data_IF_659938688324
#
_entry.id   IF_659938688324
#
_cell.length_a   1.000
_cell.length_b   1.000
_cell.length_c   1.000
_cell.angle_alpha   90.00
_cell.angle_beta   90.00
_cell.angle_gamma   90.00
#
_symmetry.space_group_name_H-M   'P 1'
#
loop_
_entity.id
_entity.type
_entity.pdbx_description
1 polymer ?
#
# COMPACT_ATOMS: atom_id res chain seq x y z
N UNK A 1 -11.96 -28.03 8.03
CA UNK A 1 -13.37 -27.98 8.44
C UNK A 1 -13.56 -26.48 9.20
N UNK A 2 -14.53 -25.65 9.22
CA UNK A 2 -14.74 -24.23 10.28
C UNK A 2 -15.24 -24.67 11.79
N UNK A 3 -13.68 -25.17 12.55
CA UNK A 3 -14.12 -25.69 13.95
C UNK A 3 -13.89 -24.78 14.87
N UNK A 4 -15.55 -24.53 15.62
CA UNK A 4 -15.59 -23.46 16.69
C UNK A 4 -15.67 -21.95 16.33
N UNK A 5 -15.12 -21.71 15.11
CA UNK A 5 -15.02 -20.04 14.57
C UNK A 5 -16.19 -19.94 13.14
N UNK A 6 -15.61 -18.91 12.37
CA UNK A 6 -15.91 -18.48 11.23
C UNK A 6 -14.95 -18.44 10.50
N UNK A 7 -14.91 -18.20 9.24
CA UNK A 7 -13.75 -17.88 7.88
C UNK A 7 -14.67 -17.09 7.53
N UNK A 8 -13.90 -16.39 6.73
CA UNK A 8 -13.51 -14.69 6.08
C UNK A 8 -13.35 -14.86 4.83
N UNK A 9 -14.38 -14.16 3.30
CA UNK A 9 -13.71 -14.34 2.21
C UNK A 9 -13.82 -12.98 1.95
N UNK A 10 -13.15 -13.06 0.69
CA UNK A 10 -13.18 -11.71 -0.43
C UNK A 10 -12.75 -11.87 -1.64
N UNK A 11 -13.72 -11.74 -2.30
CA UNK A 11 -13.97 -11.52 -4.06
C UNK A 11 -14.31 -10.23 -4.66
N UNK A 12 -13.30 -9.74 -5.39
CA UNK A 12 -13.84 -8.72 -6.52
C UNK A 12 -13.43 -9.42 -8.14
N UNK A 13 -15.08 -9.71 -8.79
CA UNK A 13 -14.86 -10.05 -10.32
C UNK A 13 -15.66 -9.06 -11.30
N UNK A 14 -14.96 -9.19 -12.25
CA UNK A 14 -15.80 -8.45 -13.71
C UNK A 14 -15.54 -6.31 -13.48
N UNK A 15 -16.18 -5.79 -14.27
CA UNK A 15 -15.63 -4.37 -14.50
C UNK A 15 -16.56 -3.71 -14.66
N UNK A 16 -16.21 -2.23 -14.24
CA UNK A 16 -17.33 -1.23 -14.14
C UNK A 16 -18.45 -1.77 -15.21
N UNK A 17 -19.78 -1.16 -14.84
CA UNK A 17 -20.43 -0.84 -13.78
C UNK A 17 -20.63 -2.00 -13.15
N UNK A 18 -20.59 -3.15 -13.71
CA UNK A 18 -21.08 -4.62 -13.18
C UNK A 18 -20.34 -5.19 -12.07
N UNK A 19 -19.26 -4.18 -12.10
CA UNK A 19 -18.32 -5.06 -10.90
C UNK A 19 -19.05 -5.82 -9.49
N UNK A 20 -18.71 -6.82 -9.08
CA UNK A 20 -19.24 -7.73 -7.93
C UNK A 20 -17.82 -7.72 -7.31
N UNK A 21 -18.27 -7.24 -5.89
CA UNK A 21 -17.61 -7.32 -4.85
C UNK A 21 -18.05 -7.90 -3.58
N UNK A 22 -17.94 -9.47 -3.10
CA UNK A 22 -18.29 -9.82 -2.55
C UNK A 22 -17.60 -10.05 -0.84
N UNK A 23 -18.37 -9.47 0.13
CA UNK A 23 -17.28 -9.40 1.22
C UNK A 23 -18.52 -11.05 1.78
N UNK A 24 -17.92 -11.87 2.73
CA UNK A 24 -18.42 -13.05 3.05
C UNK A 24 -18.05 -13.42 4.52
N UNK A 25 -19.00 -14.17 5.57
CA UNK A 25 -18.83 -14.79 6.12
C UNK A 25 -19.44 -16.40 6.34
N UNK A 26 -18.99 -17.38 7.09
CA UNK A 26 -19.14 -18.91 6.71
C UNK A 26 -18.50 -19.28 8.29
N UNK A 27 -19.76 -19.91 8.52
CA UNK A 27 -19.78 -20.40 10.20
C UNK A 27 -20.68 -21.43 10.96
N UNK A 28 -20.62 -21.86 11.93
CA UNK A 28 -21.63 -22.25 12.48
C UNK A 28 -22.55 -21.88 12.92
N UNK A 29 -24.34 -22.46 13.40
CA UNK A 29 -25.52 -21.66 13.30
C UNK A 29 -25.53 -21.69 14.96
N UNK A 30 -24.73 -22.35 15.79
CA UNK A 30 -24.90 -22.48 16.92
C UNK A 30 -23.76 -21.49 17.58
N UNK A 31 -23.26 -20.95 16.52
CA UNK A 31 -22.08 -20.05 16.86
C UNK A 31 -22.17 -18.39 16.34
N UNK A 32 -21.61 -17.43 16.50
CA UNK A 32 -21.80 -15.57 16.86
C UNK A 32 -22.35 -15.76 15.13
N UNK A 33 -22.18 -16.37 14.15
CA UNK A 33 -22.08 -16.18 12.48
C UNK A 33 -24.32 -16.42 12.84
N UNK A 34 -24.91 -17.94 13.69
CA UNK A 34 -25.92 -17.89 13.63
C UNK A 34 -27.18 -16.99 14.64
N UNK A 35 -26.42 -15.79 15.37
CA UNK A 35 -27.08 -15.12 16.40
C UNK A 35 -26.85 -13.58 15.47
N UNK A 36 -25.66 -13.13 15.08
CA UNK A 36 -25.87 -12.00 13.77
C UNK A 36 -27.04 -12.68 12.46
N UNK A 37 -26.93 -13.60 11.82
CA UNK A 37 -27.63 -14.07 10.76
C UNK A 37 -29.51 -13.75 11.58
N UNK A 38 -29.59 -13.99 12.48
CA UNK A 38 -30.89 -14.02 13.06
C UNK A 38 -30.67 -12.77 13.23
N UNK A 39 -30.28 -12.00 14.25
CA UNK A 39 -30.48 -10.84 14.41
C UNK A 39 -30.50 -9.47 13.32
N UNK A 40 -29.59 -9.87 11.87
CA UNK A 40 -29.76 -9.12 10.78
C UNK A 40 -30.95 -9.23 9.93
N UNK A 41 -31.70 -10.64 9.87
CA UNK A 41 -32.87 -10.71 9.54
C UNK A 41 -33.84 -10.34 10.16
N UNK A 42 -34.03 -10.16 11.46
CA UNK A 42 -34.93 -10.02 12.24
C UNK A 42 -35.11 -8.00 12.45
N UNK A 43 -34.15 -7.54 12.01
CA UNK A 43 -33.98 -6.06 11.97
C UNK A 43 -33.52 -5.21 10.94
N UNK A 44 -34.68 -5.39 9.76
CA UNK A 44 -34.04 -4.42 8.46
C UNK A 44 -33.72 -3.19 8.62
N UNK A 45 -32.91 -2.81 8.46
CA UNK A 45 -32.55 -1.17 7.85
C UNK A 45 -33.22 -0.83 6.45
N UNK A 46 -33.36 0.46 6.76
CA UNK A 46 -33.64 1.37 5.29
C UNK A 46 -32.99 1.22 4.21
N UNK A 47 -33.17 0.24 2.98
CA UNK A 47 -32.24 0.38 1.69
C UNK A 47 -30.88 -0.39 1.89
N UNK A 48 -31.17 -1.29 3.27
CA UNK A 48 -30.14 -2.12 3.32
C UNK A 48 -30.59 -3.86 3.97
N UNK A 49 -32.09 -4.01 3.54
CA UNK A 49 -32.58 -5.15 4.02
C UNK A 49 -32.39 -6.59 3.59
N UNK A 50 -31.92 -7.24 5.02
CA UNK A 50 -30.97 -8.46 4.60
C UNK A 50 -32.64 -9.46 3.79
N UNK A 51 -31.76 -10.35 2.87
CA UNK A 51 -32.91 -10.92 2.51
C UNK A 51 -32.15 -12.71 2.15
N UNK A 52 -33.13 -13.59 2.26
CA UNK A 52 -32.03 -14.95 2.27
C UNK A 52 -32.01 -15.33 0.34
N UNK A 53 -30.90 -16.06 0.21
CA UNK A 53 -30.50 -16.50 -0.69
C UNK A 53 -31.74 -17.68 -1.53
N UNK A 54 -32.48 -17.10 -2.16
CA UNK A 54 -32.91 -18.73 -2.79
C UNK A 54 -32.82 -19.45 -4.06
N UNK A 55 -32.49 -20.45 -4.38
CA UNK A 55 -32.39 -20.92 -6.02
C UNK A 55 -33.44 -20.18 -6.74
N UNK A 56 -34.69 -20.49 -6.62
CA UNK A 56 -36.35 -20.00 -6.48
C UNK A 56 -37.02 -19.73 -5.88
N UNK A 57 -38.06 -19.17 -5.88
CA UNK A 57 -39.11 -19.23 -4.74
C UNK A 57 -39.55 -20.94 -4.33
N UNK A 58 -39.48 -20.41 -3.02
CA UNK A 58 -39.45 -21.70 -1.90
C UNK A 58 -38.61 -23.07 -2.23
N UNK A 59 -37.68 -22.34 -2.26
CA UNK A 59 -36.33 -23.40 -2.69
C UNK A 59 -35.09 -22.73 -1.87
N UNK A 60 -34.66 -22.24 -0.78
CA UNK A 60 -33.49 -21.49 -0.17
C UNK A 60 -32.63 -22.25 0.07
N UNK A 61 -31.38 -22.04 -0.77
CA UNK A 61 -30.07 -22.75 -0.51
C UNK A 61 -29.45 -23.24 0.89
N UNK A 62 -28.83 -24.07 0.94
CA UNK A 62 -28.03 -24.84 1.91
C UNK A 62 -26.78 -24.92 1.63
N UNK A 63 -25.67 -24.02 2.95
CA UNK A 63 -25.88 -23.82 3.98
C UNK A 63 -27.04 -22.49 3.94
N UNK A 64 -27.45 -22.39 4.56
CA UNK A 64 -29.13 -20.90 4.70
C UNK A 64 -27.56 -19.99 4.86
N UNK A 65 -28.23 -18.88 3.93
CA UNK A 65 -27.36 -17.65 3.06
C UNK A 65 -28.43 -16.82 3.33
N UNK A 66 -27.94 -15.77 3.74
CA UNK A 66 -28.23 -14.72 3.99
C UNK A 66 -27.52 -13.49 3.06
N UNK A 67 -28.09 -12.39 2.36
CA UNK A 67 -27.70 -11.44 1.27
C UNK A 67 -27.66 -10.22 1.77
N UNK A 68 -26.93 -9.19 2.36
CA UNK A 68 -26.87 -8.22 2.50
C UNK A 68 -26.53 -6.83 1.59
N UNK A 69 -27.12 -5.91 1.31
CA UNK A 69 -27.08 -5.33 0.03
C UNK A 69 -25.50 -4.15 0.63
N UNK A 70 -24.25 -3.64 0.24
CA UNK A 70 -23.78 -2.75 0.35
C UNK A 70 -23.81 -1.90 0.39
N UNK A 71 -24.81 -1.42 -0.91
CA UNK A 71 -25.25 -0.01 -1.74
C UNK A 71 -26.39 0.21 -0.70
N UNK A 72 -26.76 1.42 -0.36
CA UNK A 72 -28.33 1.79 0.08
C UNK A 72 -29.50 1.92 -1.43
N UNK A 73 -30.01 0.75 -1.26
CA UNK A 73 -31.62 0.82 -2.61
C UNK A 73 -32.18 1.60 -2.01
N UNK A 74 -32.53 2.74 -3.33
CA UNK A 74 -32.99 4.08 -3.48
C UNK A 74 -34.66 3.89 -4.69
N UNK A 75 -34.34 2.81 -5.17
CA UNK A 75 -35.30 2.78 -5.99
C UNK A 75 -35.60 0.89 -6.46
N UNK A 76 -36.74 1.02 -7.31
CA UNK A 76 -37.07 -0.33 -7.45
C UNK A 76 -36.28 -0.88 -8.32
N UNK A 77 -35.54 -0.53 -9.48
CA UNK A 77 -34.72 -0.73 -10.44
C UNK A 77 -33.30 -1.40 -9.42
N UNK A 78 -32.84 -0.80 -8.35
CA UNK A 78 -31.71 -1.05 -7.33
C UNK A 78 -32.54 -2.40 -7.14
N UNK A 79 -33.36 -2.55 -6.11
CA UNK A 79 -33.99 -3.69 -6.15
C UNK A 79 -34.34 -5.06 -6.30
N UNK A 80 -35.03 -4.61 -7.84
CA UNK A 80 -34.67 -5.48 -9.25
C UNK A 80 -33.34 -6.37 -8.80
N UNK A 81 -31.76 -5.61 -9.24
CA UNK A 81 -30.83 -5.95 -8.94
C UNK A 81 -30.50 -6.91 -7.80
N UNK A 82 -30.63 -6.88 -7.06
CA UNK A 82 -30.15 -7.34 -5.55
C UNK A 82 -31.18 -8.21 -5.36
N UNK A 83 -32.24 -8.80 -5.87
CA UNK A 83 -33.06 -9.45 -5.62
C UNK A 83 -33.80 -10.50 -7.24
N UNK A 84 -33.00 -10.32 -7.96
CA UNK A 84 -33.03 -10.83 -9.52
C UNK A 84 -31.58 -11.40 -9.36
N UNK A 85 -30.91 -11.13 -10.45
CA UNK A 85 -29.99 -11.42 -10.87
C UNK A 85 -28.84 -11.83 -9.59
N UNK A 86 -28.59 -10.87 -8.57
CA UNK A 86 -27.51 -11.23 -8.00
C UNK A 86 -28.09 -12.27 -6.83
N UNK A 87 -29.57 -12.18 -6.12
CA UNK A 87 -30.03 -13.23 -5.54
C UNK A 87 -29.70 -14.66 -5.89
N UNK A 88 -30.09 -14.95 -7.59
CA UNK A 88 -29.77 -16.12 -8.08
C UNK A 88 -28.99 -16.51 -8.52
N UNK A 89 -27.19 -15.84 -8.33
CA UNK A 89 -26.12 -15.99 -8.65
C UNK A 89 -25.37 -16.33 -7.26
N UNK A 90 -25.59 -16.10 -6.17
CA UNK A 90 -25.36 -16.24 -5.06
C UNK A 90 -25.69 -17.70 -4.41
N UNK A 91 -27.07 -17.59 -4.55
CA UNK A 91 -27.43 -18.82 -4.09
C UNK A 91 -27.18 -19.65 -5.35
N UNK A 92 -27.05 -19.89 -6.35
CA UNK A 92 -26.55 -20.82 -7.23
C UNK A 92 -25.04 -21.11 -6.68
N UNK A 93 -24.40 -20.06 -6.62
CA UNK A 93 -22.50 -20.20 -6.38
C UNK A 93 -22.44 -20.98 -5.53
N UNK A 94 -23.72 -20.87 -3.75
CA UNK A 94 -23.35 -21.33 -2.67
C UNK A 94 -23.85 -22.94 -2.76
N UNK A 95 -24.75 -23.33 -3.79
CA UNK A 95 -25.39 -24.60 -4.29
C UNK A 95 -24.23 -25.17 -4.38
N UNK A 96 -24.03 -24.85 -5.73
CA UNK A 96 -22.41 -25.49 -6.82
C UNK A 96 -21.16 -25.57 -5.64
N UNK A 97 -20.60 -24.44 -5.02
CA UNK A 97 -19.79 -25.06 -3.55
C UNK A 97 -20.32 -25.91 -3.28
N UNK A 98 -21.15 -26.73 -2.77
CA UNK A 98 -21.87 -27.54 -1.79
C UNK A 98 -21.70 -29.27 -2.87
N UNK A 99 -22.06 -28.65 -3.87
CA UNK A 99 -21.93 -29.97 -4.87
C UNK A 99 -20.10 -29.94 -5.30
N UNK A 100 -19.48 -29.44 -5.71
CA UNK A 100 -18.01 -29.48 -6.02
C UNK A 100 -17.37 -29.89 -4.75
N UNK A 101 -17.83 -30.07 -3.44
CA UNK A 101 -17.22 -30.19 -2.31
C UNK A 101 -16.49 -29.08 -1.67
N UNK A 102 -16.44 -27.89 -1.82
CA UNK A 102 -15.57 -26.41 -1.68
C UNK A 102 -16.33 -26.67 0.17
N UNK A 103 -17.99 -26.83 0.23
CA UNK A 103 -18.37 -26.91 1.88
C UNK A 103 -18.93 -28.76 1.64
N UNK A 104 -18.20 -29.00 2.56
CA UNK A 104 -18.97 -30.34 2.81
C UNK A 104 -20.55 -30.28 3.37
N UNK A 105 -20.77 -31.53 2.17
CA UNK A 105 -22.27 -31.99 2.61
C UNK A 105 -22.77 -32.45 3.55
N UNK A 106 -22.14 -32.73 4.31
CA UNK A 106 -22.39 -33.72 5.89
C UNK A 106 -22.92 -32.48 6.84
N UNK A 107 -22.02 -31.24 6.69
CA UNK A 107 -22.36 -29.57 7.59
C UNK A 107 -23.01 -29.07 7.04
N UNK A 108 -23.15 -28.77 5.92
CA UNK A 108 -24.29 -27.85 5.18
C UNK A 108 -25.53 -27.12 6.14
N UNK A 109 -26.08 -28.35 6.67
CA UNK A 109 -27.27 -27.90 7.52
C UNK A 109 -26.71 -26.93 8.91
N UNK A 110 -25.53 -27.39 9.17
CA UNK A 110 -24.96 -26.62 10.85
C UNK A 110 -24.87 -25.44 10.48
N UNK A 111 -24.20 -25.07 9.41
CA UNK A 111 -23.41 -24.18 8.79
C UNK A 111 -24.39 -22.80 8.33
N UNK A 112 -23.86 -21.99 8.23
CA UNK A 112 -24.80 -20.10 7.95
C UNK A 112 -23.61 -19.32 7.28
N UNK A 113 -24.01 -18.52 6.24
CA UNK A 113 -23.50 -17.64 5.71
C UNK A 113 -24.22 -16.37 5.44
N UNK A 114 -23.50 -15.33 5.73
CA UNK A 114 -24.01 -14.21 5.51
C UNK A 114 -22.86 -13.80 4.21
N UNK A 115 -23.57 -12.93 3.05
CA UNK A 115 -22.73 -12.18 2.01
C UNK A 115 -23.31 -10.83 2.04
N UNK A 116 -22.51 -10.21 1.96
CA UNK A 116 -22.16 -8.44 1.38
C UNK A 116 -22.17 -8.23 0.00
N UNK A 117 -23.15 -7.93 -0.14
CA UNK A 117 -22.89 -7.55 -1.77
C UNK A 117 -23.26 -6.16 -2.11
N UNK A 118 -21.83 -5.75 -2.86
CA UNK A 118 -21.65 -4.76 -3.72
C UNK A 118 -22.54 -4.98 -5.27
N UNK A 119 -23.49 -4.12 -5.64
CA UNK A 119 -23.96 -3.95 -6.71
C UNK A 119 -23.78 -2.17 -7.40
N UNK A 120 -22.85 -1.71 -8.67
CA UNK A 120 -22.26 -0.37 -8.44
C UNK A 120 -24.00 -0.38 -8.83
N UNK A 121 -24.57 1.11 -8.34
CA UNK A 121 -25.82 2.09 -8.93
C UNK A 121 -26.29 2.38 -10.36
N UNK A 122 -25.55 2.29 -11.41
CA UNK A 122 -25.15 2.46 -12.63
C UNK A 122 -25.15 0.89 -13.47
N UNK A 123 -24.80 -0.20 -13.20
CA UNK A 123 -24.82 -1.31 -13.50
C UNK A 123 -26.33 -2.10 -13.76
N UNK A 124 -26.33 -1.83 -15.44
CA UNK A 124 -27.67 -2.56 -16.03
C UNK A 124 -27.54 -3.91 -16.74
N UNK A 125 -26.56 -4.35 -16.81
CA UNK A 125 -26.48 -5.39 -17.59
C UNK A 125 -26.65 -6.69 -16.58
N UNK A 126 -28.06 -7.20 -17.07
CA UNK A 126 -28.43 -8.57 -15.28
C UNK A 126 -27.02 -9.73 -15.83
N UNK A 127 -27.30 -9.87 -16.90
CA UNK A 127 -26.36 -11.52 -16.93
C UNK A 127 -24.63 -11.26 -16.42
N UNK A 128 -24.62 -10.04 -16.84
CA UNK A 128 -23.10 -9.65 -16.06
C UNK A 128 -23.22 -9.69 -14.49
N UNK A 129 -24.12 -9.25 -14.30
CA UNK A 129 -24.26 -9.03 -12.49
C UNK A 129 -24.36 -10.20 -12.67
N UNK A 130 -25.62 -11.12 -12.92
CA UNK A 130 -25.35 -12.62 -12.78
C UNK A 130 -24.33 -13.16 -12.82
N UNK A 131 -23.57 -13.31 -13.83
CA UNK A 131 -22.09 -14.07 -13.81
C UNK A 131 -20.96 -13.19 -13.00
N UNK A 132 -20.67 -12.11 -12.78
CA UNK A 132 -20.21 -11.34 -11.58
C UNK A 132 -20.05 -12.03 -10.60
N UNK A 133 -21.20 -12.12 -9.93
CA UNK A 133 -21.49 -12.47 -8.32
C UNK A 133 -21.53 -13.83 -8.01
N UNK A 134 -22.12 -14.25 -8.87
CA UNK A 134 -21.52 -16.03 -9.21
C UNK A 134 -20.42 -16.30 -8.91
N UNK A 135 -19.42 -15.91 -9.96
CA UNK A 135 -18.10 -15.85 -10.07
C UNK A 135 -16.91 -15.19 -8.52
N UNK A 136 -17.64 -14.15 -8.07
CA UNK A 136 -17.01 -13.41 -6.70
C UNK A 136 -17.69 -14.21 -5.93
N UNK A 137 -18.43 -15.00 -5.84
CA UNK A 137 -19.44 -15.53 -4.08
C UNK A 137 -18.67 -17.15 -3.94
N UNK A 138 -18.63 -17.54 -5.35
CA UNK A 138 -17.81 -19.14 -5.35
C UNK A 138 -16.46 -19.10 -4.99
N UNK A 139 -15.55 -18.27 -5.26
CA UNK A 139 -14.49 -17.57 -5.24
C UNK A 139 -14.31 -17.28 -3.74
N UNK A 140 -15.00 -16.57 -3.03
CA UNK A 140 -14.88 -15.89 -2.05
C UNK A 140 -15.11 -16.82 -0.76
N UNK A 141 -15.98 -17.99 -1.24
CA UNK A 141 -15.89 -19.19 -0.60
C UNK A 141 -15.38 -20.26 -0.36
N UNK A 142 -14.43 -20.42 -1.27
CA UNK A 142 -13.01 -20.74 -2.10
C UNK A 142 -12.46 -20.41 -0.68
N UNK A 143 -11.69 -19.17 -1.12
CA UNK A 143 -11.06 -18.56 -0.13
C UNK A 143 -10.97 -18.32 0.80
N UNK A 144 -12.69 -18.32 1.44
CA UNK A 144 -13.07 -18.60 3.22
C UNK A 144 -12.43 -19.99 3.63
N UNK A 145 -12.56 -20.99 2.91
CA UNK A 145 -12.54 -22.34 3.39
C UNK A 145 -10.99 -22.81 3.30
N UNK A 146 -10.07 -22.20 2.25
CA UNK A 146 -8.90 -22.68 2.01
C UNK A 146 -8.28 -20.81 3.11
N UNK A 147 -8.70 -20.34 3.79
CA UNK A 147 -7.87 -19.38 4.23
C UNK A 147 -7.07 -18.55 4.21
N UNK A 148 -7.11 -18.56 2.58
CA UNK A 148 -6.91 -17.38 1.53
C UNK A 148 -7.29 -16.08 1.60
N UNK A 149 -6.22 -15.08 1.56
CA UNK A 149 -4.74 -15.01 1.86
C UNK A 149 -4.35 -15.74 2.96
N UNK A 150 -2.84 -15.87 3.35
CA UNK A 150 -2.24 -16.54 4.28
C UNK A 150 -1.47 -14.93 4.50
N UNK A 151 -1.15 -14.70 5.66
CA UNK A 151 -0.25 -13.76 6.63
C UNK A 151 1.59 -13.74 5.58
N UNK A 152 1.66 -14.47 4.86
CA UNK A 152 3.19 -14.60 4.06
C UNK A 152 2.91 -13.58 3.10
N UNK A 153 1.23 -14.12 1.90
CA UNK A 153 1.31 -13.38 1.16
C UNK A 153 0.58 -12.37 1.21
N UNK A 154 0.20 -11.65 1.65
CA UNK A 154 0.32 -10.46 2.41
C UNK A 154 0.83 -9.66 2.43
N UNK A 155 2.07 -10.15 3.44
CA UNK A 155 3.48 -9.20 3.73
C UNK A 155 4.17 -9.18 2.31
N UNK A 156 4.52 -9.79 1.37
CA UNK A 156 4.69 -9.88 0.11
C UNK A 156 4.07 -9.01 -0.96
N UNK A 157 2.87 -9.40 -1.09
CA UNK A 157 1.70 -8.26 -1.75
C UNK A 157 2.01 -7.03 -1.59
N UNK A 158 1.94 -6.82 0.27
CA UNK A 158 1.52 -5.06 0.32
C UNK A 158 2.38 -4.21 -0.40
N UNK A 159 4.00 -4.26 -0.52
CA UNK A 159 4.54 -3.45 -0.98
C UNK A 159 4.61 -3.65 -2.68
N UNK A 160 3.63 -4.46 -3.15
CA UNK A 160 3.59 -4.48 -4.32
C UNK A 160 2.33 -3.72 -5.07
N UNK A 161 1.14 -4.10 -4.31
CA UNK A 161 -0.09 -3.45 -4.33
C UNK A 161 -0.58 -1.78 -4.43
N UNK A 162 -0.95 -1.41 -5.26
CA UNK A 162 -1.96 -0.51 -5.33
C UNK A 162 -3.27 -0.78 -5.04
N UNK A 163 -4.24 0.34 -4.19
CA UNK A 163 -5.28 0.15 -3.90
C UNK A 163 -5.83 1.02 -4.94
N UNK A 164 -6.74 0.11 -6.02
CA UNK A 164 -7.61 1.13 -6.89
C UNK A 164 -8.29 2.38 -6.43
N UNK A 165 -9.03 2.91 -5.53
CA UNK A 165 -9.11 4.03 -4.85
C UNK A 165 -8.07 4.61 -4.47
N UNK A 166 -6.79 4.79 -4.44
CA UNK A 166 -5.81 5.36 -4.40
C UNK A 166 -5.20 5.60 -5.85
N UNK A 167 -5.12 4.61 -6.68
CA UNK A 167 -4.78 4.69 -8.01
C UNK A 167 -3.20 5.02 -7.88
N UNK A 168 -2.63 4.94 -7.19
CA UNK A 168 -0.62 4.47 -7.09
C UNK A 168 -0.39 3.84 -5.56
N UNK A 169 0.51 3.18 -5.93
CA UNK A 169 1.52 2.59 -4.86
C UNK A 169 2.18 3.25 -3.71
N UNK A 170 2.06 3.24 -2.91
CA UNK A 170 2.28 3.90 -1.19
C UNK A 170 3.99 3.03 -1.45
N UNK A 171 4.69 3.89 -1.71
CA UNK A 171 5.93 3.33 -1.19
C UNK A 171 6.94 3.62 -0.16
N UNK A 172 7.01 2.84 0.44
CA UNK A 172 7.01 2.49 1.80
C UNK A 172 9.12 2.23 2.03
N UNK A 173 9.47 2.04 0.65
CA UNK A 173 11.10 1.72 0.46
C UNK A 173 11.31 0.29 1.20
N UNK A 174 10.86 -0.05 0.70
CA UNK A 174 10.72 -1.88 1.04
C UNK A 174 11.91 -2.53 -0.08
N UNK A 175 12.03 -1.87 -1.36
CA UNK A 175 12.61 -2.70 -2.20
C UNK A 175 13.45 -1.99 -3.13
N UNK A 176 14.82 -1.66 -2.22
CA UNK A 176 15.89 -1.06 -2.62
C UNK A 176 16.63 -1.72 -3.45
N UNK A 177 17.74 -1.39 -4.60
CA UNK A 177 17.62 -0.20 -4.35
C UNK A 177 17.06 1.39 -5.14
N UNK A 178 16.92 2.53 -4.56
CA UNK A 178 16.65 3.60 -4.88
C UNK A 178 17.49 4.60 -5.70
N UNK A 179 16.84 5.64 -6.31
CA UNK A 179 17.23 6.77 -7.00
C UNK A 179 17.04 7.69 -6.34
N UNK A 180 17.25 8.73 -5.47
CA UNK A 180 17.15 9.87 -5.18
C UNK A 180 18.02 10.94 -6.15
N UNK A 181 16.57 12.06 -6.04
CA UNK A 181 16.76 12.95 -7.20
C UNK A 181 17.00 13.90 -5.86
N UNK A 182 18.14 15.22 -5.69
CA UNK A 182 17.74 16.03 -5.16
C UNK A 182 17.63 17.37 -5.63
N UNK A 183 16.04 17.93 -5.25
CA UNK A 183 15.83 19.26 -5.71
C UNK A 183 16.47 20.37 -4.80
N UNK A 184 17.63 20.85 -5.26
CA UNK A 184 18.01 22.08 -5.11
C UNK A 184 17.98 23.37 -5.39
N UNK A 185 17.13 23.21 -6.80
CA UNK A 185 17.07 24.95 -7.43
C UNK A 185 15.64 25.53 -6.18
N UNK A 186 16.30 27.00 -5.87
CA UNK A 186 14.86 27.42 -5.25
C UNK A 186 13.97 27.76 -6.11
N UNK A 187 13.97 27.49 -7.46
CA UNK A 187 12.87 28.29 -8.52
C UNK A 187 11.36 27.55 -8.59
N UNK A 188 10.57 27.34 -8.19
CA UNK A 188 9.70 26.43 -8.42
C UNK A 188 9.15 25.87 -10.24
N UNK A 189 9.22 26.76 -11.07
CA UNK A 189 9.28 26.89 -12.44
C UNK A 189 9.99 25.82 -12.83
N UNK A 190 11.41 25.86 -12.01
CA UNK A 190 12.64 25.20 -12.92
C UNK A 190 12.28 23.17 -12.05
N UNK A 191 11.94 23.15 -10.98
CA UNK A 191 11.60 22.32 -9.87
C UNK A 191 10.11 21.52 -10.78
N UNK A 192 9.16 22.61 -11.29
CA UNK A 192 8.02 21.53 -11.80
C UNK A 192 8.59 21.07 -13.23
N UNK A 193 9.10 21.87 -13.95
CA UNK A 193 9.78 21.64 -15.30
C UNK A 193 10.59 19.66 -14.87
N UNK A 194 11.27 19.53 -14.21
CA UNK A 194 12.15 19.00 -13.48
C UNK A 194 11.46 17.17 -13.22
N UNK A 195 10.39 17.45 -12.48
CA UNK A 195 9.47 16.50 -11.82
C UNK A 195 8.65 16.15 -13.01
N UNK A 196 8.28 16.72 -13.97
CA UNK A 196 7.31 16.59 -15.11
C UNK A 196 8.89 15.44 -16.03
N UNK A 197 9.67 16.16 -16.05
CA UNK A 197 10.25 15.50 -16.57
C UNK A 197 11.16 13.64 -16.31
N UNK A 198 11.32 13.65 -15.05
CA UNK A 198 11.90 12.68 -14.93
C UNK A 198 10.93 11.30 -14.96
N UNK A 199 10.88 10.13 -15.59
CA UNK A 199 10.24 9.01 -15.65
C UNK A 199 9.16 8.46 -14.45
N UNK A 200 8.05 8.16 -14.63
CA UNK A 200 7.36 7.88 -13.45
C UNK A 200 7.79 6.38 -13.24
N UNK A 201 9.27 6.44 -12.10
CA UNK A 201 9.42 4.67 -11.87
C UNK A 201 9.38 4.85 -10.40
N UNK A 202 9.18 3.81 -10.03
CA UNK A 202 8.98 3.58 -8.62
C UNK A 202 10.65 3.11 -7.65
N UNK A 203 11.53 3.13 -8.54
CA UNK A 203 12.91 2.99 -8.27
C UNK A 203 13.35 4.70 -8.12
N UNK A 204 12.84 5.23 -8.39
CA UNK A 204 12.87 7.09 -8.22
C UNK A 204 11.99 7.67 -7.10
N UNK A 205 12.81 8.24 -6.38
CA UNK A 205 12.44 9.35 -4.80
C UNK A 205 13.14 10.70 -5.02
N UNK A 206 12.57 11.50 -4.23
CA UNK A 206 12.76 12.88 -4.55
C UNK A 206 13.01 13.46 -3.11
N UNK A 207 14.18 14.22 -3.17
CA UNK A 207 14.61 15.55 -1.71
C UNK A 207 13.97 16.68 -1.90
N UNK A 208 13.29 17.20 -1.48
CA UNK A 208 13.04 18.42 -1.46
C UNK A 208 14.28 19.05 -0.53
N UNK A 209 15.24 19.45 -1.09
CA UNK A 209 16.26 20.15 -0.56
C UNK A 209 16.46 21.42 0.09
N UNK A 210 17.21 21.22 0.99
CA UNK A 210 17.72 22.15 2.25
C UNK A 210 16.89 24.15 1.38
N UNK A 211 17.56 24.44 0.65
CA UNK A 211 16.98 25.81 -0.18
C UNK A 211 15.65 25.96 -0.91
N UNK A 212 15.26 24.48 -1.05
CA UNK A 212 13.73 24.77 -1.52
C UNK A 212 12.57 24.95 -0.36
N UNK A 213 12.92 24.19 0.30
CA UNK A 213 12.10 23.86 1.69
C UNK A 213 12.51 25.65 2.39
N UNK A 214 13.35 25.99 2.75
CA UNK A 214 13.56 27.27 3.25
C UNK A 214 12.87 28.26 2.34
N UNK A 215 12.70 28.48 1.31
CA UNK A 215 12.21 29.49 0.25
C UNK A 215 10.61 29.69 0.22
N UNK A 216 10.34 27.92 0.08
CA UNK A 216 8.53 27.83 0.09
C UNK A 216 8.31 27.01 1.36
N UNK A 217 8.45 26.37 1.91
CA UNK A 217 8.20 26.05 3.38
C UNK A 217 8.15 24.83 2.94
N UNK A 218 7.72 23.70 3.75
CA UNK A 218 8.10 22.44 4.08
C UNK A 218 6.82 22.05 3.18
N UNK A 219 5.87 22.55 2.84
CA UNK A 219 4.52 22.41 2.21
C UNK A 219 5.14 22.16 0.90
N UNK A 220 6.19 22.33 0.39
CA UNK A 220 6.46 22.10 -1.18
C UNK A 220 6.31 20.71 -1.39
N UNK A 221 6.11 19.57 0.05
CA UNK A 221 6.36 18.12 -0.41
C UNK A 221 4.76 18.25 -0.82
N UNK A 222 3.68 18.70 -0.33
CA UNK A 222 2.21 18.68 -1.11
C UNK A 222 2.69 18.89 -2.06
N UNK A 223 2.91 19.89 -2.88
CA UNK A 223 2.97 20.40 -4.51
C UNK A 223 3.67 19.31 -4.90
N UNK A 224 4.66 18.46 -4.60
CA UNK A 224 5.27 17.68 -5.79
C UNK A 224 4.48 16.61 -5.50
N UNK A 225 3.84 15.98 -4.52
CA UNK A 225 2.87 15.17 -4.32
C UNK A 225 1.59 15.36 -5.53
N UNK A 226 0.95 16.38 -5.06
CA UNK A 226 -0.07 16.32 -6.58
C UNK A 226 0.69 16.51 -7.71
N UNK A 227 1.91 16.48 -8.20
CA UNK A 227 2.31 16.16 -9.31
C UNK A 227 2.73 14.85 -9.86
N UNK A 228 3.37 14.37 -8.57
CA UNK A 228 3.72 12.82 -8.65
C UNK A 228 3.19 12.45 -6.93
N UNK A 229 1.97 11.76 -7.24
CA UNK A 229 1.64 11.39 -6.22
C UNK A 229 1.89 9.69 -5.58
N UNK A 230 2.66 9.31 -6.50
CA UNK A 230 3.34 8.00 -6.38
C UNK A 230 4.98 7.75 -6.02
N UNK A 231 5.05 8.91 -5.64
CA UNK A 231 6.61 9.46 -5.73
C UNK A 231 7.08 9.62 -4.41
N UNK A 232 8.10 8.55 -3.65
CA UNK A 232 8.52 9.12 -2.25
C UNK A 232 9.32 10.35 -2.45
N UNK A 233 8.77 11.30 -1.31
CA UNK A 233 9.17 12.61 -1.02
C UNK A 233 9.77 13.08 0.39
N UNK A 234 11.34 12.83 0.20
CA UNK A 234 12.39 13.56 1.45
C UNK A 234 11.99 14.84 1.69
N UNK A 235 11.40 15.32 2.73
CA UNK A 235 11.93 16.68 3.12
C UNK A 235 13.12 16.98 4.14
N UNK A 236 14.09 17.51 3.67
CA UNK A 236 15.49 18.12 3.65
C UNK A 236 15.53 19.03 4.92
N UNK A 237 15.06 19.09 6.15
CA UNK A 237 14.52 19.72 7.06
C UNK A 237 16.13 20.55 7.78
N UNK A 238 17.17 18.88 7.64
CA UNK A 238 18.33 19.37 8.35
C UNK A 238 17.92 19.93 9.90
N UNK A 239 17.03 19.37 10.84
CA UNK A 239 16.50 19.87 12.09
C UNK A 239 17.90 19.33 12.77
N UNK A 240 18.04 20.66 13.72
CA UNK A 240 19.20 20.87 14.40
C UNK A 240 18.45 20.86 16.02
N UNK A 241 17.49 21.39 16.59
CA UNK A 241 16.92 21.62 17.75
C UNK A 241 15.58 21.02 17.68
N UNK A 242 14.89 21.43 17.16
CA UNK A 242 12.94 20.95 17.47
C UNK A 242 12.60 20.06 16.87
N UNK A 243 13.10 18.80 16.85
CA UNK A 243 13.27 17.65 16.54
C UNK A 243 11.75 17.34 16.18
N UNK A 244 11.01 17.12 17.01
CA UNK A 244 9.52 16.55 17.48
C UNK A 244 8.66 17.70 16.34
N UNK A 245 8.63 19.30 16.47
CA UNK A 245 7.67 20.21 15.94
C UNK A 245 8.19 20.16 14.36
N UNK A 246 9.72 19.85 14.08
CA UNK A 246 10.22 19.37 12.64
C UNK A 246 9.49 18.63 12.06
N UNK A 247 9.81 17.12 12.70
CA UNK A 247 9.51 15.80 12.12
C UNK A 247 8.18 16.06 12.01
N UNK A 248 6.96 16.44 12.99
CA UNK A 248 5.84 16.80 12.54
C UNK A 248 5.04 17.72 11.70
N UNK A 249 6.03 18.68 11.44
CA UNK A 249 5.78 19.48 10.16
C UNK A 249 6.40 18.80 8.81
N UNK A 250 7.03 17.97 8.88
CA UNK A 250 6.93 17.65 7.79
C UNK A 250 6.33 16.15 7.13
N UNK A 251 5.96 15.61 8.44
CA UNK A 251 4.29 14.57 8.38
C UNK A 251 3.29 15.25 7.61
N UNK A 252 2.94 16.21 8.54
CA UNK A 252 1.54 16.96 8.01
C UNK A 252 1.74 17.96 6.66
N UNK A 253 3.13 18.19 6.35
CA UNK A 253 3.02 18.33 4.89
C UNK A 253 3.31 17.49 3.78
N UNK A 254 2.74 15.85 3.95
CA UNK A 254 2.81 14.63 3.26
C UNK A 254 4.51 14.56 2.96
N UNK A 255 5.60 15.11 3.15
CA UNK A 255 6.63 14.22 3.62
C UNK A 255 6.48 12.56 4.09
N UNK A 256 6.98 11.66 3.39
CA UNK A 256 6.74 10.31 3.47
C UNK A 256 8.49 10.12 4.24
N UNK A 257 9.46 10.85 4.42
CA UNK A 257 10.51 10.64 5.05
C UNK A 257 10.92 12.43 5.67
N UNK A 258 11.59 12.21 6.66
CA UNK A 258 11.85 13.64 7.26
C UNK A 258 13.16 13.90 7.18
N UNK A 259 14.38 14.94 7.22
CA UNK A 259 15.66 14.84 7.42
C UNK A 259 15.80 14.97 8.54
N UNK A 260 16.58 15.02 9.65
CA UNK A 260 17.29 15.44 10.86
C UNK A 260 18.68 15.22 10.84
N UNK A 261 19.72 16.80 11.41
CA UNK A 261 21.07 16.63 11.28
C UNK A 261 21.86 15.65 12.51
N UNK A 262 22.64 15.04 11.64
CA UNK A 262 23.48 14.14 12.49
C UNK A 262 24.50 14.56 13.69
N UNK A 263 24.52 16.28 13.84
CA UNK A 263 24.68 17.08 14.68
C UNK A 263 24.08 17.32 15.24
N UNK A 264 22.73 17.15 15.87
CA UNK A 264 21.74 17.47 16.35
C UNK A 264 22.06 16.64 18.26
N UNK A 265 21.95 17.25 19.25
CA UNK A 265 21.83 16.78 20.15
C UNK A 265 20.92 15.67 20.40
N UNK A 266 21.67 14.63 21.04
CA UNK A 266 21.29 13.34 21.06
C UNK A 266 19.51 12.93 21.02
N UNK A 267 18.97 13.99 22.58
CA UNK A 267 17.55 13.89 23.23
C UNK A 267 16.84 14.72 21.64
N UNK A 268 17.40 15.37 20.65
CA UNK A 268 16.79 15.85 20.00
C UNK A 268 16.28 15.03 18.68
N UNK A 269 17.81 14.07 18.34
CA UNK A 269 17.44 12.69 17.47
C UNK A 269 16.92 12.01 17.21
N UNK A 270 16.37 11.74 18.86
CA UNK A 270 15.55 10.77 19.72
C UNK A 270 14.16 11.00 19.70
N UNK A 271 13.62 12.27 19.91
CA UNK A 271 12.51 13.05 19.51
C UNK A 271 11.89 13.00 18.22
N UNK A 272 12.93 13.50 17.11
CA UNK A 272 12.61 13.57 15.74
C UNK A 272 12.28 12.24 15.58
N UNK A 273 13.07 10.91 15.53
CA UNK A 273 12.42 9.83 15.06
C UNK A 273 11.58 9.83 15.97
N UNK A 274 11.30 9.23 17.18
CA UNK A 274 9.98 9.10 17.80
C UNK A 274 8.89 9.81 17.28
N UNK A 275 8.70 11.19 16.69
CA UNK A 275 8.13 12.34 16.62
C UNK A 275 7.60 11.40 14.71
N UNK A 276 8.52 11.39 14.10
CA UNK A 276 8.78 10.85 12.63
C UNK A 276 7.52 9.50 12.47
N UNK A 277 7.76 8.59 13.57
CA UNK A 277 7.19 7.27 13.31
C UNK A 277 5.54 7.68 13.74
N UNK A 278 5.42 8.66 14.72
CA UNK A 278 4.03 8.74 15.29
C UNK A 278 3.62 9.31 14.34
N UNK A 279 3.69 10.50 13.33
CA UNK A 279 3.10 11.12 12.04
C UNK A 279 3.50 10.21 10.84
N UNK A 280 3.86 8.45 10.51
CA UNK A 280 3.50 7.86 9.62
C UNK A 280 5.10 8.18 8.53
N UNK A 281 5.77 9.20 9.47
CA UNK A 281 7.01 9.02 8.37
C UNK A 281 7.98 8.70 8.61
N UNK A 282 9.18 8.19 7.76
CA UNK A 282 10.54 7.89 8.14
C UNK A 282 11.45 8.95 8.80
N UNK A 283 12.36 8.78 9.66
CA UNK A 283 13.39 9.44 9.98
C UNK A 283 15.15 9.42 9.31
N UNK A 284 15.71 10.13 8.90
CA UNK A 284 16.48 10.35 8.06
C UNK A 284 17.02 11.13 8.70
N UNK A 285 18.63 10.67 8.54
CA UNK A 285 19.77 11.30 9.58
C UNK A 285 20.96 11.27 8.65
N UNK A 286 20.84 13.11 8.40
CA UNK A 286 22.31 13.21 7.52
C UNK A 286 23.50 13.49 7.97
N UNK A 287 24.46 13.11 7.76
CA UNK A 287 25.40 12.93 8.36
C UNK A 287 26.57 13.97 7.82
N UNK A 288 26.40 15.03 7.11
CA UNK A 288 27.32 15.89 6.91
C UNK A 288 27.73 16.30 8.02
N UNK A 289 29.32 16.59 8.18
CA UNK A 289 30.13 16.96 8.72
C UNK A 289 30.12 16.28 9.91
N UNK A 290 29.63 15.05 10.11
CA UNK A 290 29.78 14.17 11.31
C UNK A 290 31.04 13.44 11.27
N UNK A 291 31.93 13.53 12.21
CA UNK A 291 33.30 12.81 11.97
C UNK A 291 33.41 11.75 12.11
N UNK A 292 32.03 10.86 12.93
CA UNK A 292 32.07 9.26 13.31
C UNK A 292 30.53 9.33 13.22
N UNK A 293 29.84 8.49 12.40
CA UNK A 293 28.53 8.61 12.56
C UNK A 293 27.82 7.33 13.27
N UNK A 294 29.31 6.17 12.77
CA UNK A 294 28.86 5.03 14.42
C UNK A 294 29.18 5.22 15.38
N UNK A 295 29.44 6.14 16.15
CA UNK A 295 29.87 6.74 17.20
C UNK A 295 28.65 7.44 17.60
N UNK A 296 27.95 8.00 16.72
CA UNK A 296 26.61 8.91 16.98
C UNK A 296 25.50 7.95 16.87
N UNK A 297 25.15 7.14 16.12
CA UNK A 297 24.09 6.07 15.76
C UNK A 297 24.05 4.99 16.96
N UNK A 298 25.74 4.33 17.73
CA UNK A 298 25.68 4.01 18.65
C UNK A 298 24.92 4.37 20.05
N UNK A 299 24.76 5.69 20.51
CA UNK A 299 24.48 6.16 21.25
C UNK A 299 22.81 6.23 21.17
N UNK A 300 22.35 6.47 20.00
CA UNK A 300 20.60 6.34 19.89
C UNK A 300 20.15 4.98 20.35
N UNK A 301 19.05 5.12 21.40
CA UNK A 301 18.00 4.35 21.93
C UNK A 301 17.28 3.43 20.62
N UNK A 302 16.73 4.68 19.55
CA UNK A 302 16.10 4.82 18.33
C UNK A 302 16.75 5.04 17.19
N UNK A 303 17.32 3.86 16.37
CA UNK A 303 18.02 4.63 15.49
C UNK A 303 17.54 4.39 13.75
N UNK A 304 17.81 5.45 13.23
CA UNK A 304 17.08 5.98 12.26
C UNK A 304 16.81 5.13 11.30
N UNK A 305 16.03 5.36 10.37
CA UNK A 305 15.26 4.24 9.37
C UNK A 305 16.07 4.40 7.95
N UNK A 306 16.85 5.83 7.78
CA UNK A 306 17.57 5.94 6.94
C UNK A 306 19.37 6.61 7.22
N UNK A 307 20.24 6.49 6.86
CA UNK A 307 21.31 7.09 7.12
C UNK A 307 22.23 7.70 5.81
N UNK A 308 21.97 8.92 5.81
CA UNK A 308 23.25 9.44 4.68
C UNK A 308 24.45 9.58 5.08
N UNK A 309 25.23 9.09 3.63
CA UNK A 309 26.20 9.28 4.03
C UNK A 309 26.82 10.34 2.49
N UNK A 310 27.91 11.62 2.85
CA UNK A 310 28.31 12.63 2.21
C UNK A 310 29.56 11.67 1.61
N UNK A 311 29.57 12.24 0.36
CA UNK A 311 30.95 11.74 -0.04
C UNK A 311 32.37 11.51 0.67
N UNK A 312 33.31 10.65 1.46
CA UNK A 312 34.18 9.75 0.35
C UNK A 312 34.29 8.71 1.85
N UNK A 313 34.66 6.91 0.63
CA UNK A 313 35.25 6.48 1.75
C UNK A 313 34.74 5.66 2.69
N UNK A 314 34.04 4.21 2.44
CA UNK A 314 34.36 3.11 2.74
C UNK A 314 33.53 2.13 2.53
N UNK A 315 33.28 0.77 1.42
CA UNK A 315 32.35 -0.20 2.17
C UNK A 315 32.17 -0.56 3.31
N UNK A 316 33.41 -0.27 3.91
CA UNK A 316 33.49 -0.43 5.40
C UNK A 316 32.27 0.08 6.26
N UNK A 317 32.12 0.96 5.91
CA UNK A 317 30.92 2.43 6.74
C UNK A 317 30.08 1.81 6.14
N UNK A 318 29.18 1.13 5.06
CA UNK A 318 28.07 1.14 4.97
C UNK A 318 27.78 -0.21 5.19
N UNK A 319 28.63 -0.96 5.59
CA UNK A 319 28.56 -2.38 6.09
C UNK A 319 28.33 -2.32 7.71
N UNK A 320 29.08 -1.27 8.15
CA UNK A 320 28.64 -1.01 9.54
C UNK A 320 28.03 -0.09 9.89
N UNK A 321 27.26 0.88 9.00
CA UNK A 321 25.81 1.45 9.73
C UNK A 321 25.42 0.44 9.32
N UNK A 322 24.82 -0.54 8.71
CA UNK A 322 23.69 -1.16 8.25
C UNK A 322 23.29 -2.59 9.76
N UNK A 323 25.02 -3.07 10.07
CA UNK A 323 25.30 -3.80 11.26
C UNK A 323 24.77 -2.82 12.51
N UNK A 324 25.08 -1.78 12.40
CA UNK A 324 24.53 -0.71 13.92
C UNK A 324 23.46 -0.43 13.90
N UNK A 325 22.39 -0.18 12.91
CA UNK A 325 21.13 0.21 13.00
C UNK A 325 20.01 -0.84 12.78
N UNK A 326 20.29 -2.28 12.07
CA UNK A 326 20.04 -3.28 11.82
C UNK A 326 19.39 -3.66 10.21
N UNK A 327 18.41 -4.53 9.99
CA UNK A 327 18.23 -5.28 8.23
C UNK A 327 17.34 -4.31 7.99
N UNK A 328 16.45 -3.69 8.72
CA UNK A 328 15.28 -2.83 8.13
C UNK A 328 16.16 -0.99 7.47
N UNK A 329 16.88 -1.18 8.54
CA UNK A 329 17.59 0.43 7.86
C UNK A 329 18.10 0.77 6.38
N UNK A 330 18.26 1.62 5.81
CA UNK A 330 18.77 1.97 4.26
C UNK A 330 19.91 3.27 4.91
N UNK A 331 20.91 2.61 3.90
CA UNK A 331 22.03 3.42 3.81
C UNK A 331 22.35 4.00 2.31
N UNK A 332 21.77 5.26 2.63
CA UNK A 332 21.80 6.78 1.44
C UNK A 332 22.92 7.13 0.99
N UNK A 333 24.08 7.18 -0.10
CA UNK A 333 25.33 7.49 -0.44
C UNK A 333 24.66 8.98 -1.43
N UNK A 334 25.00 10.45 -0.71
CA UNK A 334 24.86 11.81 -1.24
C UNK A 334 26.15 12.12 -1.95
N UNK A 335 26.17 12.46 -3.45
CA UNK A 335 27.24 13.41 -3.81
C UNK A 335 27.02 12.92 -5.53
N UNK A 336 27.51 14.03 -6.13
CA UNK A 336 27.82 13.84 -7.51
C UNK A 336 28.49 12.85 -8.10
N UNK A 337 28.03 11.56 -9.05
CA UNK A 337 28.65 10.68 -9.07
C UNK A 337 28.20 10.00 -10.52
N UNK A 338 29.44 9.67 -11.37
CA UNK A 338 29.23 8.92 -12.44
C UNK A 338 28.11 7.49 -12.16
N UNK A 339 27.89 6.74 -13.23
CA UNK A 339 26.78 5.63 -13.38
C UNK A 339 28.04 4.55 -12.96
N UNK A 340 28.97 3.93 -13.46
CA UNK A 340 29.97 3.24 -12.77
C UNK A 340 30.17 3.45 -11.16
N UNK A 341 30.33 4.77 -10.28
CA UNK A 341 30.25 4.92 -9.08
C UNK A 341 29.47 4.11 -8.63
N UNK A 342 28.03 5.14 -8.61
CA UNK A 342 27.05 4.46 -8.61
C UNK A 342 26.56 3.16 -8.40
N UNK A 343 27.14 2.58 -8.82
CA UNK A 343 26.77 0.85 -9.64
C UNK A 343 27.80 0.28 -8.40
N UNK A 344 29.00 0.91 -8.28
CA UNK A 344 30.01 0.04 -6.99
C UNK A 344 29.89 0.90 -5.61
N UNK A 345 28.94 1.89 -5.56
CA UNK A 345 28.19 2.02 -4.03
C UNK A 345 26.89 1.11 -3.96
N UNK A 346 26.13 0.58 -5.00
CA UNK A 346 24.92 -0.31 -4.66
C UNK A 346 25.68 -1.40 -4.44
N UNK A 347 26.59 -2.02 -5.23
CA UNK A 347 27.46 -3.06 -4.90
C UNK A 347 28.53 -2.79 -3.56
N UNK A 348 28.64 -1.99 -2.88
CA UNK A 348 29.23 -2.02 -1.25
C UNK A 348 27.91 -1.98 -0.67
N UNK A 349 26.37 -1.79 -0.96
CA UNK A 349 25.67 -2.18 -0.01
C UNK A 349 24.56 -1.08 0.08
N UNK A 350 25.00 0.10 -0.41
CA UNK A 350 24.46 1.41 -0.46
C UNK A 350 22.83 1.37 -0.95
N UNK A 351 21.76 1.44 -0.48
CA UNK A 351 20.30 1.49 -0.94
C UNK A 351 19.85 2.36 -1.36
N UNK A 352 20.26 3.35 -1.23
CA UNK A 352 20.01 4.89 -2.02
C UNK A 352 21.20 5.64 -2.41
N UNK A 353 21.12 6.27 -3.77
CA UNK A 353 22.23 6.82 -4.40
C UNK A 353 21.36 8.18 -4.80
N UNK A 354 21.85 9.19 -3.82
CA UNK A 354 20.99 10.62 -3.67
C UNK A 354 22.29 11.36 -4.72
N UNK A 355 21.20 11.96 -6.06
CA UNK A 355 22.22 12.71 -7.05
C UNK A 355 21.05 14.53 -7.03
N UNK A 356 21.93 15.53 -6.97
CA UNK A 356 21.49 16.41 -7.32
C UNK A 356 21.70 17.31 -8.74
N UNK A 357 22.90 17.78 -9.00
CA UNK A 357 23.30 18.63 -10.43
C UNK A 357 23.09 17.47 -11.37
N UNK A 358 24.20 16.29 -11.24
CA UNK A 358 24.27 14.99 -12.18
C UNK A 358 22.84 14.74 -12.78
N UNK A 359 21.36 15.14 -12.39
CA UNK A 359 19.80 14.56 -12.78
C UNK A 359 19.94 15.80 -13.64
N UNK A 360 19.56 17.03 -12.17
CA UNK A 360 18.53 18.33 -12.67
C UNK A 360 19.01 19.23 -13.43
N UNK A 361 20.25 19.20 -13.78
CA UNK A 361 20.92 20.24 -14.74
C UNK A 361 21.47 19.11 -16.07
N UNK A 362 20.96 18.34 -16.12
CA UNK A 362 21.16 17.27 -17.53
C UNK A 362 20.39 18.03 -18.57
N UNK A 363 20.81 17.48 -19.66
CA UNK A 363 20.30 18.02 -20.83
C UNK A 363 19.38 17.23 -21.17
N UNK A 364 19.27 16.09 -21.22
CA UNK A 364 18.00 15.38 -20.93
C UNK A 364 18.00 14.45 -19.71
N UNK A 365 16.93 15.23 -18.87
CA UNK A 365 16.97 14.58 -17.21
C UNK A 365 15.91 13.10 -17.54
N UNK A 366 15.28 12.90 -18.55
CA UNK A 366 14.57 12.14 -18.71
C UNK A 366 15.82 10.32 -18.80
N UNK A 367 16.29 10.83 -19.59
CA UNK A 367 17.07 9.32 -20.16
C UNK A 367 18.22 9.55 -19.49
N UNK A 368 18.96 10.74 -19.15
CA UNK A 368 19.44 10.73 -17.44
C UNK A 368 19.53 9.97 -16.63
N UNK A 369 18.22 9.80 -16.02
CA UNK A 369 17.79 9.36 -15.08
C UNK A 369 17.47 7.54 -15.03
N UNK A 370 17.15 7.54 -16.66
CA UNK A 370 16.82 6.03 -16.88
C UNK A 370 18.11 5.27 -17.14
N UNK A 371 19.40 6.18 -17.48
CA UNK A 371 20.44 5.33 -17.35
C UNK A 371 21.18 5.30 -16.10
N UNK A 372 20.69 5.98 -14.96
CA UNK A 372 20.91 5.53 -13.57
C UNK A 372 20.43 4.53 -12.91
N UNK A 373 19.04 4.75 -13.53
CA UNK A 373 18.29 3.49 -13.34
C UNK A 373 18.76 1.95 -13.57
N UNK A 374 19.20 2.10 -15.13
CA UNK A 374 19.59 1.03 -15.31
C UNK A 374 21.06 0.31 -14.81
N UNK A 375 21.73 1.54 -14.51
CA UNK A 375 22.90 0.84 -13.42
C UNK A 375 23.15 0.38 -12.97
N UNK A 376 21.69 0.99 -11.95
CA UNK A 376 21.40 0.45 -10.22
C UNK A 376 20.59 -0.77 -10.22
N UNK A 377 20.35 -1.33 -11.54
CA UNK A 377 19.73 -2.77 -12.02
C UNK A 377 18.39 -2.81 -11.84
N UNK A 378 17.43 -1.65 -11.69
CA UNK A 378 16.58 -1.40 -11.35
C UNK A 378 15.69 -1.08 -13.12
N UNK A 379 14.69 -2.57 -12.52
CA UNK A 379 14.11 -3.06 -14.31
C UNK A 379 12.92 -3.14 -14.02
N UNK A 380 11.81 -3.11 -15.03
CA UNK A 380 10.46 -2.89 -15.00
C UNK A 380 9.81 -4.24 -14.52
N UNK A 381 8.82 -4.02 -13.20
CA UNK A 381 8.24 -5.65 -12.88
C UNK A 381 6.94 -5.25 -13.43
N UNK A 382 6.34 -6.22 -13.76
CA UNK A 382 4.75 -5.86 -14.37
C UNK A 382 4.04 -6.14 -13.46
N UNK A 383 3.33 -4.93 -13.37
CA UNK A 383 2.32 -5.00 -12.68
C UNK A 383 1.23 -5.00 -12.17
N UNK A 384 0.51 -5.80 -13.07
CA UNK A 384 -0.91 -6.34 -13.25
C UNK A 384 -1.15 -8.01 -12.41
N UNK A 385 -0.17 -8.76 -12.23
CA UNK A 385 -0.02 -9.90 -12.27
C UNK A 385 0.02 -10.42 -10.79
N UNK A 386 -0.95 -11.01 -9.87
CA UNK A 386 -0.14 -11.69 -8.48
C UNK A 386 -0.15 -13.53 -9.01
N UNK A 387 0.80 -13.41 -8.68
CA UNK A 387 2.01 -14.52 -9.15
C UNK A 387 1.42 -15.83 -8.84
N UNK A 388 0.05 -16.00 -8.58
CA UNK A 388 -0.46 -17.36 -7.90
C UNK A 388 -1.80 -17.87 -8.61
N UNK A 389 -2.18 -17.05 -10.00
CA UNK A 389 -3.04 -17.40 -11.13
C UNK A 389 -2.77 -18.20 -11.77
N UNK A 390 -1.77 -18.60 -11.80
CA UNK A 390 -1.24 -19.51 -12.84
C UNK A 390 -1.62 -21.05 -12.70
#
# INVERSE_FOLDING_TARGET
>A
MIDGGFAIGEALVGEEPEIAHIDLVVGRKDGPIGSAFASSLAQPRMGHTPILAVVRPNLPVKPATLIVPKVTIRDLEGAERIFGPAQSAVSKAVADAVDEGILPRESVEELAIIVSVFIHPRGKDYQRIYRYNYAATKLALKRAVEGFPGIDVVLEEKPKAAHEMIGFRINNLEQPPYLGVELVHDDWRRVEGILRALPRKDGIILKAGAPLIKRYGVEVCQKIHQIRPETVVIADMKSLDTGNLEARMAGDATADVAVFSGRAPLKTMERFIEEAHKVGALAYMDTINVEDPLEVINQLQMKPDIVELHATGEKSRIARIKEACGPRSLVAVAGEFEVDEAKRLRDAGADIIVLGETITEAGDINKTATDYLQGLGIYEVDQFRIMTDF
#
